data_IF_011520802316
#
_entry.id   IF_011520802316
#
_cell.length_a   1.000
_cell.length_b   1.000
_cell.length_c   1.000
_cell.angle_alpha   90.00
_cell.angle_beta   90.00
_cell.angle_gamma   90.00
#
_symmetry.space_group_name_H-M   'P 1'
#
loop_
_entity.id
_entity.type
_entity.pdbx_description
1 polymer ?
#
# COMPACT_ATOMS: atom_id res chain seq x y z
N UNK A 1 9.37 11.32 -12.19
CA UNK A 1 10.48 11.72 -12.04
C UNK A 1 10.32 11.56 -9.98
N UNK A 2 11.15 10.83 -9.41
CA UNK A 2 11.37 10.81 -7.80
C UNK A 2 11.84 12.11 -7.38
N UNK A 3 10.58 12.56 -6.67
CA UNK A 3 10.82 13.99 -5.93
C UNK A 3 11.14 13.87 -4.45
N UNK A 4 11.98 13.19 -3.50
CA UNK A 4 12.03 12.77 -1.84
C UNK A 4 11.81 14.29 -1.03
N UNK A 5 11.61 15.64 -1.55
CA UNK A 5 11.12 16.39 -1.07
C UNK A 5 9.89 16.84 -1.03
N UNK A 6 8.80 15.77 -1.18
CA UNK A 6 7.12 15.99 -1.38
C UNK A 6 7.20 14.96 -0.23
N UNK A 7 7.45 14.34 0.28
CA UNK A 7 7.11 13.07 1.57
C UNK A 7 7.52 14.28 2.72
N UNK A 8 6.49 14.28 3.42
CA UNK A 8 6.75 15.17 4.39
C UNK A 8 6.20 14.33 5.62
N UNK A 9 6.80 14.85 7.15
CA UNK A 9 6.34 13.78 8.28
C UNK A 9 4.74 14.32 8.08
N UNK A 10 4.17 15.09 7.71
CA UNK A 10 2.71 14.79 7.55
C UNK A 10 2.40 13.76 7.07
N UNK A 11 2.73 13.82 5.75
CA UNK A 11 2.33 12.50 4.60
C UNK A 11 2.45 11.64 5.25
N UNK A 12 3.48 11.21 5.97
CA UNK A 12 3.52 9.70 6.67
C UNK A 12 2.59 9.81 8.09
N UNK A 13 2.18 10.48 8.52
CA UNK A 13 1.17 10.54 9.66
C UNK A 13 0.18 10.45 9.15
N UNK A 14 -0.59 10.51 8.22
CA UNK A 14 -1.59 10.28 7.54
C UNK A 14 -1.83 8.69 7.36
N UNK A 15 -0.99 8.15 7.37
CA UNK A 15 -1.00 6.42 7.04
C UNK A 15 -0.64 6.09 8.31
N UNK A 16 -2.07 5.03 8.79
CA UNK A 16 -1.89 3.98 10.00
C UNK A 16 -0.64 3.28 10.37
N UNK A 17 -0.33 2.51 9.16
CA UNK A 17 0.41 1.27 9.47
C UNK A 17 1.88 1.91 9.56
N UNK A 18 2.01 2.53 8.29
CA UNK A 18 3.50 3.47 8.03
C UNK A 18 3.91 3.26 9.09
N UNK A 19 2.89 5.00 10.06
CA UNK A 19 3.70 5.86 10.63
C UNK A 19 3.74 4.86 12.35
N UNK A 20 3.33 3.37 12.53
CA UNK A 20 3.72 2.77 13.59
C UNK A 20 4.62 1.66 13.79
N UNK A 21 4.98 1.09 12.29
CA UNK A 21 5.57 0.11 12.15
C UNK A 21 7.22 0.47 11.80
N UNK A 22 8.35 0.03 12.53
CA UNK A 22 9.34 0.41 11.75
C UNK A 22 9.99 -1.34 11.48
N UNK A 23 11.29 -0.65 10.62
CA UNK A 23 12.17 -2.10 10.37
C UNK A 23 12.57 -2.84 11.37
N UNK A 24 12.81 -2.43 12.67
CA UNK A 24 13.19 -3.26 13.70
C UNK A 24 11.78 -3.80 14.49
N UNK A 25 10.52 -3.26 14.22
CA UNK A 25 9.41 -3.91 14.81
C UNK A 25 9.35 -5.05 13.82
N UNK A 26 9.14 -4.70 12.51
CA UNK A 26 8.87 -6.34 11.65
C UNK A 26 9.95 -6.89 11.74
N UNK A 27 10.88 -6.77 11.86
CA UNK A 27 12.69 -7.84 12.03
C UNK A 27 12.14 -8.44 13.17
N UNK A 28 11.79 -7.91 14.71
CA UNK A 28 11.54 -8.89 15.80
C UNK A 28 10.22 -9.95 15.79
N UNK A 29 9.52 -9.25 15.17
CA UNK A 29 8.02 -10.20 14.40
C UNK A 29 8.89 -11.19 13.21
N UNK A 30 9.30 -11.22 13.05
CA UNK A 30 9.83 -12.23 11.82
C UNK A 30 10.67 -13.20 12.53
N UNK A 31 11.21 -12.78 13.50
CA UNK A 31 11.96 -14.08 14.43
C UNK A 31 11.61 -14.58 15.04
N UNK A 32 9.98 -13.82 15.36
CA UNK A 32 9.79 -14.68 16.28
C UNK A 32 8.90 -15.97 15.65
N UNK A 33 8.82 -15.97 14.41
CA UNK A 33 8.34 -16.95 13.60
C UNK A 33 9.67 -17.78 12.95
N UNK A 34 10.40 -17.87 13.52
CA UNK A 34 11.99 -18.82 12.82
C UNK A 34 12.24 -18.46 11.35
N UNK A 35 11.37 -17.21 10.83
CA UNK A 35 11.88 -17.16 10.01
C UNK A 35 13.43 -16.62 9.38
N UNK A 36 13.90 -16.99 8.55
CA UNK A 36 15.71 -17.22 8.40
C UNK A 36 15.96 -15.70 7.67
N UNK A 37 17.05 -14.90 7.93
CA UNK A 37 17.36 -13.79 8.44
C UNK A 37 17.22 -13.19 6.15
N UNK A 38 17.17 -13.84 5.60
CA UNK A 38 17.57 -13.69 4.31
C UNK A 38 15.83 -12.85 3.66
N UNK A 39 15.03 -14.32 4.02
CA UNK A 39 13.67 -13.93 4.22
C UNK A 39 13.05 -12.57 4.97
N UNK A 40 13.66 -12.56 6.14
CA UNK A 40 13.42 -11.01 6.79
C UNK A 40 13.89 -10.02 5.98
N UNK A 41 14.92 -10.06 5.07
CA UNK A 41 15.59 -8.78 4.78
C UNK A 41 14.86 -8.52 3.38
N UNK A 42 14.62 -9.60 2.60
CA UNK A 42 13.59 -9.08 1.40
C UNK A 42 12.10 -8.78 1.73
N UNK A 43 11.46 -9.31 2.61
CA UNK A 43 10.65 -8.81 2.98
C UNK A 43 10.18 -7.18 3.57
N UNK A 44 11.48 -6.31 4.28
CA UNK A 44 11.84 -5.39 4.98
C UNK A 44 12.06 -4.49 3.13
N UNK A 45 13.14 -4.88 2.22
CA UNK A 45 13.24 -4.41 1.15
C UNK A 45 11.82 -3.86 0.57
N UNK A 46 11.03 -5.28 0.20
CA UNK A 46 9.70 -5.42 -0.49
C UNK A 46 8.55 -3.99 0.16
N UNK A 47 8.65 -3.95 1.81
CA UNK A 47 8.01 -3.56 2.35
C UNK A 47 8.26 -1.98 2.03
N UNK A 48 9.72 -1.53 2.46
CA UNK A 48 10.38 -0.06 2.31
C UNK A 48 9.89 0.48 0.77
N UNK A 49 10.16 -0.35 -0.17
CA UNK A 49 9.35 0.42 -1.59
C UNK A 49 7.97 0.19 -1.71
N UNK A 50 7.30 -0.34 -1.28
CA UNK A 50 5.93 -0.19 -1.30
C UNK A 50 5.45 1.33 -0.30
N UNK A 51 6.22 0.88 0.83
CA UNK A 51 5.79 2.48 1.76
C UNK A 51 6.10 3.42 0.96
N UNK A 52 7.29 3.64 0.35
CA UNK A 52 7.65 5.34 -0.29
C UNK A 52 7.09 5.18 -1.57
N UNK A 53 6.79 4.32 -2.57
CA UNK A 53 5.36 4.22 -3.61
C UNK A 53 4.23 4.75 -2.99
N UNK A 54 4.19 5.05 -1.66
CA UNK A 54 2.72 4.67 -1.27
C UNK A 54 2.58 6.30 -1.14
N UNK A 55 3.45 6.28 -0.15
CA UNK A 55 3.97 8.02 0.42
C UNK A 55 4.17 8.66 -0.84
N UNK A 56 4.97 8.64 -1.63
CA UNK A 56 4.84 9.42 -3.15
C UNK A 56 3.57 9.91 -3.59
N UNK A 57 2.67 8.54 -4.00
CA UNK A 57 1.12 8.95 -4.51
C UNK A 57 0.23 10.24 -3.11
N UNK A 58 0.09 9.95 -2.20
CA UNK A 58 -0.11 10.57 -1.26
C UNK A 58 0.44 11.89 -1.17
N UNK A 59 1.86 11.93 -1.47
CA UNK A 59 1.75 13.60 -1.64
C UNK A 59 1.96 14.32 -2.91
N UNK A 60 2.19 13.53 -3.80
CA UNK A 60 1.42 13.96 -4.97
C UNK A 60 -0.02 14.89 -5.33
N UNK A 61 -0.67 14.08 -4.58
CA UNK A 61 -2.40 13.85 -4.41
C UNK A 61 -2.17 15.30 -3.56
N UNK A 62 -1.75 15.12 -2.83
CA UNK A 62 -1.88 16.82 -1.62
C UNK A 62 -1.34 18.24 -2.10
N UNK A 63 -0.43 17.84 -3.33
CA UNK A 63 0.52 18.96 -3.90
C UNK A 63 -0.06 19.49 -4.86
N UNK A 64 -1.34 19.06 -5.23
CA UNK A 64 -2.47 18.71 -6.42
C UNK A 64 -1.64 19.16 -7.65
N UNK A 65 -0.74 17.82 -7.77
CA UNK A 65 -0.25 17.46 -8.77
C UNK A 65 -1.28 17.26 -10.50
N UNK A 66 -1.10 17.71 -10.93
CA UNK A 66 -2.07 17.65 -12.67
C UNK A 66 -2.24 16.73 -13.16
N UNK A 67 -1.60 15.96 -12.63
CA UNK A 67 -0.87 14.64 -13.75
C UNK A 67 -1.43 13.38 -12.94
N UNK A 68 -2.32 13.80 -11.56
CA UNK A 68 -2.64 12.43 -10.88
C UNK A 68 -4.13 13.12 -10.41
N UNK A 69 -5.33 12.51 -11.23
CA UNK A 69 -6.71 12.55 -11.13
C UNK A 69 -7.53 11.67 -9.76
N UNK A 70 -6.89 10.31 -9.86
CA UNK A 70 -6.92 9.03 -9.15
C UNK A 70 -6.33 8.16 -8.87
N UNK A 71 -6.43 7.39 -7.84
CA UNK A 71 -5.61 6.00 -7.07
C UNK A 71 -6.14 4.93 -7.68
N UNK A 72 -6.01 4.11 -8.25
CA UNK A 72 -6.65 2.69 -8.31
C UNK A 72 -5.37 1.72 -7.55
N UNK A 73 -6.28 0.85 -7.02
CA UNK A 73 -5.91 0.22 -6.07
C UNK A 73 -5.87 -2.03 -7.06
N UNK A 74 -4.58 -2.22 -6.83
CA UNK A 74 -4.30 -3.66 -8.05
C UNK A 74 -3.21 -4.01 -7.02
N UNK A 75 -3.97 -5.87 -7.56
CA UNK A 75 -2.85 -6.91 -6.87
C UNK A 75 -1.59 -6.80 -7.10
N UNK A 76 -0.79 -7.23 -6.83
CA UNK A 76 0.61 -7.77 -7.04
C UNK A 76 1.08 -8.85 -6.35
N UNK A 77 0.09 -9.79 -5.82
CA UNK A 77 -0.01 -11.14 -5.04
C UNK A 77 -1.42 -11.66 -5.54
N UNK A 78 -2.28 -12.17 -6.33
CA UNK A 78 -3.74 -11.93 -6.66
C UNK A 78 -3.69 -13.66 -5.34
N UNK A 79 -2.63 -14.96 -5.74
CA UNK A 79 -2.59 -15.87 -4.89
C UNK A 79 -2.66 -15.58 -3.41
N UNK A 80 -2.12 -14.56 -2.99
CA UNK A 80 -2.17 -14.30 -1.52
C UNK A 80 -2.64 -13.53 -1.05
N UNK A 81 -3.49 -12.53 -1.59
CA UNK A 81 -4.38 -11.68 -1.68
C UNK A 81 -5.64 -12.30 -0.52
N UNK A 82 -5.75 -11.54 0.50
CA UNK A 82 -6.93 -11.68 1.68
C UNK A 82 -8.07 -11.19 0.56
N UNK A 83 -9.00 -12.13 1.28
CA UNK A 83 -10.37 -11.18 0.72
C UNK A 83 -11.05 -10.06 0.78
N UNK A 84 -10.27 -9.22 1.75
CA UNK A 84 -10.21 -7.45 1.48
C UNK A 84 -9.91 -7.50 0.63
N UNK A 85 -8.84 -7.35 0.24
CA UNK A 85 -7.66 -6.98 -0.94
C UNK A 85 -7.85 -7.53 -2.29
N UNK A 86 -8.90 -8.92 -2.09
CA UNK A 86 -9.64 -9.03 -3.33
C UNK A 86 -10.26 -8.39 -3.73
N UNK A 87 -11.36 -8.28 -3.00
CA UNK A 87 -12.60 -7.09 -3.22
C UNK A 87 -12.35 -5.59 -3.72
N UNK A 88 -11.48 -5.30 -2.83
CA UNK A 88 -10.90 -3.73 -3.22
C UNK A 88 -9.88 -3.75 -4.71
N UNK A 89 -9.48 -4.71 -5.34
CA UNK A 89 -8.69 -4.89 -6.71
C UNK A 89 -9.97 -4.47 -7.49
N UNK A 90 -9.06 -3.76 -8.57
CA UNK A 90 -9.81 -2.39 -9.21
C UNK A 90 -10.50 -1.28 -8.72
N UNK A 91 -10.70 -1.47 -7.71
CA UNK A 91 -11.73 -0.51 -7.24
C UNK A 91 -10.47 1.22 -7.15
N UNK A 92 -11.50 2.19 -7.30
CA UNK A 92 -10.29 3.75 -7.45
C UNK A 92 -10.78 4.87 -6.54
N UNK A 93 -10.40 5.63 -5.88
CA UNK A 93 -10.26 6.80 -5.06
C UNK A 93 -9.42 7.69 -6.07
N UNK A 94 -11.10 9.00 -6.62
CA UNK A 94 -10.67 10.49 -6.77
C UNK A 94 -9.69 11.49 -6.15
N UNK A 95 -8.45 11.88 -6.31
CA UNK A 95 -7.73 12.37 -5.38
C UNK A 95 -8.38 13.60 -5.29
N UNK A 96 -9.24 14.40 -5.58
CA UNK A 96 -10.33 15.31 -4.42
C UNK A 96 -11.13 14.95 -3.40
N UNK A 97 -10.96 13.25 -3.06
CA UNK A 97 -11.41 13.01 -1.87
C UNK A 97 -10.25 12.16 -1.24
N UNK A 98 -9.81 13.43 -0.03
CA UNK A 98 -8.59 12.86 0.80
C UNK A 98 -8.85 12.13 1.62
N UNK A 99 -9.86 12.01 2.37
CA UNK A 99 -10.62 10.94 3.11
C UNK A 99 -9.94 9.78 3.14
N UNK A 100 -10.02 9.42 1.91
CA UNK A 100 -9.56 8.04 1.63
C UNK A 100 -7.53 8.11 1.78
N UNK A 101 -7.43 9.04 2.00
CA UNK A 101 -5.38 8.95 1.54
C UNK A 101 -5.08 8.28 2.70
N UNK A 102 -5.38 7.66 3.81
CA UNK A 102 -5.23 7.29 5.26
C UNK A 102 -5.89 6.00 5.16
N UNK A 103 -6.30 5.13 4.04
CA UNK A 103 -7.05 3.81 3.29
C UNK A 103 -6.04 3.71 2.42
N UNK A 104 -4.87 3.91 2.06
CA UNK A 104 -4.39 3.81 0.69
C UNK A 104 -3.72 2.40 1.13
N UNK A 105 -3.37 0.97 0.20
CA UNK A 105 -2.26 0.65 0.35
C UNK A 105 -0.72 0.47 1.03
N UNK A 106 0.05 0.12 1.49
CA UNK A 106 -0.42 -1.39 2.63
C UNK A 106 -1.24 -1.27 3.41
N UNK A 107 -2.56 -2.20 3.53
CA UNK A 107 -3.51 -2.21 4.52
C UNK A 107 -3.08 -3.02 5.94
N UNK A 108 -1.82 -3.76 5.40
CA UNK A 108 -1.37 -4.55 6.68
C UNK A 108 -0.09 -5.13 6.52
N UNK A 109 0.52 -5.44 7.26
CA UNK A 109 1.98 -6.78 6.55
C UNK A 109 1.64 -8.19 5.71
N UNK A 110 2.09 -8.11 4.78
CA UNK A 110 2.04 -9.09 3.53
C UNK A 110 0.75 -8.33 2.87
N UNK A 111 0.12 -7.27 2.92
CA UNK A 111 -0.85 -6.96 1.99
C UNK A 111 -0.34 -7.13 0.63
N UNK A 112 -1.32 -7.84 -0.04
CA UNK A 112 -1.12 -7.75 -1.50
C UNK A 112 -1.40 -6.96 -2.77
N UNK A 113 -2.90 -5.62 -1.92
CA UNK A 113 -2.36 -4.76 -2.48
C UNK A 113 -1.43 -3.49 -3.04
N UNK A 114 -1.73 -2.54 -4.34
CA UNK A 114 -0.86 -1.48 -4.02
C UNK A 114 -1.38 -0.36 -4.62
N UNK A 115 -0.92 1.01 -4.43
CA UNK A 115 -1.90 2.02 -4.82
C UNK A 115 -1.14 2.13 -6.55
N UNK A 116 -1.85 2.40 -7.55
CA UNK A 116 -1.55 2.99 -8.88
C UNK A 116 -2.12 4.30 -9.15
N UNK A 117 -1.04 5.38 -9.57
CA UNK A 117 -1.63 6.49 -9.74
C UNK A 117 -2.28 6.95 -11.05
N UNK A 118 -3.61 7.15 -11.66
CA UNK A 118 -4.21 7.48 -12.77
C UNK A 118 -3.95 8.87 -13.18
N UNK A 119 -4.18 9.16 -14.32
CA UNK A 119 -3.87 10.45 -15.21
C UNK A 119 -5.48 10.20 -15.12
N UNK A 120 -5.81 11.85 -15.64
CA UNK A 120 -7.00 12.15 -15.92
C UNK A 120 -8.03 11.89 -17.07
N UNK A 121 -7.06 11.18 -17.97
CA UNK A 121 -7.49 10.54 -18.45
C UNK A 121 -8.26 9.31 -18.36
N UNK A 122 -7.43 7.94 -17.73
CA UNK A 122 -7.58 7.18 -16.81
C UNK A 122 -8.42 6.95 -15.68
N UNK A 123 -8.64 8.08 -15.44
CA UNK A 123 -10.16 7.92 -14.62
C UNK A 123 -11.15 8.49 -14.83
N UNK A 124 -11.35 8.48 -16.64
CA UNK A 124 -12.59 9.37 -17.17
C UNK A 124 -12.90 7.75 -18.07
N UNK A 125 -12.35 7.36 -17.39
CA UNK A 125 -12.18 5.38 -18.22
C UNK A 125 -12.85 4.79 -17.12
N UNK A 126 -12.86 5.25 -15.86
CA UNK A 126 -13.51 4.24 -14.69
C UNK A 126 -15.03 4.35 -14.81
N UNK A 127 -15.98 3.29 -14.17
CA UNK A 127 -17.18 3.55 -13.87
C UNK A 127 -17.67 3.97 -12.72
N UNK A 128 -18.44 4.94 -12.44
CA UNK A 128 -18.73 5.56 -10.56
C UNK A 128 -18.86 3.89 -9.93
N UNK A 129 -19.19 2.94 -10.39
CA UNK A 129 -19.54 1.98 -9.33
C UNK A 129 -18.17 1.23 -8.95
N UNK A 130 -17.02 1.53 -9.82
CA UNK A 130 -15.65 1.13 -9.24
C UNK A 130 -15.33 2.18 -8.10
N UNK A 131 -16.07 3.35 -8.02
CA UNK A 131 -15.02 4.07 -7.13
C UNK A 131 -15.08 3.47 -5.43
N UNK A 132 -14.27 3.62 -4.67
CA UNK A 132 -14.10 3.38 -3.37
C UNK A 132 -15.18 3.69 -2.51
N UNK A 133 -15.87 3.05 -2.07
CA UNK A 133 -17.09 3.77 -0.71
C UNK A 133 -16.66 3.53 0.74
N UNK A 134 -17.17 4.78 1.43
CA UNK A 134 -17.15 4.22 2.99
C UNK A 134 -17.11 2.83 4.02
N UNK A 135 -18.04 1.87 3.40
CA UNK A 135 -18.07 0.78 3.20
C UNK A 135 -17.26 -0.22 2.78
N UNK A 136 -16.51 0.01 2.11
CA UNK A 136 -15.88 -0.74 1.69
C UNK A 136 -13.77 -0.78 1.93
N UNK A 137 -14.10 0.13 3.09
CA UNK A 137 -12.92 1.12 3.70
C UNK A 137 -12.26 -0.73 4.45
N UNK A 138 -10.86 -0.91 4.26
CA UNK A 138 -10.06 -1.68 4.86
C UNK A 138 -10.20 -2.16 6.78
N UNK A 139 -9.63 -2.72 7.51
CA UNK A 139 -9.91 -2.65 8.93
C UNK A 139 -8.34 -2.17 9.21
N UNK A 140 -7.60 -2.09 8.28
CA UNK A 140 -6.27 -1.74 9.03
C UNK A 140 -5.85 -2.25 9.97
N UNK A 141 -5.77 -3.70 9.74
CA UNK A 141 -5.33 -4.63 10.54
C UNK A 141 -3.62 -5.00 10.59
N UNK A 142 -2.79 -5.40 11.44
CA UNK A 142 -1.13 -5.39 11.31
C UNK A 142 -0.81 -6.15 10.53
N UNK A 143 -1.61 -7.22 10.20
CA UNK A 143 -1.36 -8.60 9.27
C UNK A 143 -2.54 -8.68 8.16
N UNK A 144 -2.23 -8.72 6.96
CA UNK A 144 -2.68 -8.79 5.44
C UNK A 144 -2.70 -10.49 5.75
N UNK A 145 -2.45 -11.36 6.82
CA UNK A 145 -2.07 -12.77 6.64
C UNK A 145 -0.65 -13.11 6.88
N UNK A 146 -0.53 -14.33 8.05
CA UNK A 146 0.27 -14.65 8.83
C UNK A 146 1.28 -15.49 7.46
N UNK A 147 0.86 -15.57 6.27
CA UNK A 147 1.69 -16.48 5.29
C UNK A 147 2.62 -16.17 5.65
N UNK A 148 3.15 -14.64 6.00
CA UNK A 148 3.84 -13.34 5.67
C UNK A 148 5.48 -14.06 5.94
N UNK A 149 5.38 -14.96 7.50
CA UNK A 149 6.30 -15.19 8.10
C UNK A 149 6.95 -16.69 7.58
N UNK A 150 6.07 -17.58 7.06
CA UNK A 150 6.64 -18.99 6.04
C UNK A 150 6.74 -18.99 4.23
N UNK A 151 6.77 -17.59 4.36
CA UNK A 151 6.45 -17.33 2.54
C UNK A 151 8.48 -16.89 2.43
N UNK A 152 9.03 -17.63 1.23
CA UNK A 152 10.65 -17.28 0.91
C UNK A 152 10.81 -16.51 0.26
N UNK A 153 10.65 -15.15 1.07
CA UNK A 153 10.72 -13.97 0.29
C UNK A 153 12.25 -13.57 -0.51
N UNK A 154 13.16 -14.01 -0.22
CA UNK A 154 14.49 -14.35 -0.88
C UNK A 154 14.39 -14.65 -1.85
N UNK A 155 13.39 -15.84 -2.20
CA UNK A 155 13.12 -16.40 -3.66
C UNK A 155 12.38 -15.91 -4.52
N UNK A 156 11.71 -15.01 -4.34
CA UNK A 156 10.47 -13.91 -5.09
C UNK A 156 12.10 -13.08 -5.95
N UNK A 157 12.02 -13.55 -7.18
CA UNK A 157 12.91 -12.30 -8.19
C UNK A 157 11.86 -11.40 -8.14
N UNK A 158 12.98 -10.14 -8.19
CA UNK A 158 12.72 -8.79 -8.27
C UNK A 158 11.63 -8.26 -9.54
#
# INVERSE_FOLDING_TARGET
>A
MHNPDLVTPEVVECHPLIRRLSGQVIWCMFEEYDANPGDIQAFLDRYDKRKTRTLEIIARAKSGDPTLAGIRLELTLPAKACPICRRLSGKFIPVSDERFYSFLPPFGLGCAARAVALSPEELKEQKAEDSLTDEELPPCELLCGDWIFTHPWSLETR
#
